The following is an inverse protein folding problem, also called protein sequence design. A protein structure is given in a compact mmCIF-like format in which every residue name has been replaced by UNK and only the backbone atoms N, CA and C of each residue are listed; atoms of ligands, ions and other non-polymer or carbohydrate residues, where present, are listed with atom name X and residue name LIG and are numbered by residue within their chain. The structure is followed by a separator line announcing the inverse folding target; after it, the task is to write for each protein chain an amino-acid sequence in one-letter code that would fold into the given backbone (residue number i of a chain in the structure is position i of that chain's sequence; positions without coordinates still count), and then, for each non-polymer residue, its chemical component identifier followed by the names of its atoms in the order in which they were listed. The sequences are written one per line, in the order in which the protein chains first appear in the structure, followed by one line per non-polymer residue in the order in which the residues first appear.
data_IF_967788813821
#
_entry.id   IF_967788813821
#
_cell.length_a   1.000
_cell.length_b   1.000
_cell.length_c   1.000
_cell.angle_alpha   90.00
_cell.angle_beta   90.00
_cell.angle_gamma   90.00
#
_symmetry.space_group_name_H-M   'P 1'
#
loop_
_entity.id
_entity.type
_entity.pdbx_description
1 polymer ?
#
# COMPACT_ATOMS: atom_id res chain seq x y z
N UNK A 1 -33.03 9.88 -4.43
CA UNK A 1 -32.09 8.96 -3.94
C UNK A 1 -30.84 10.10 -3.90
N UNK A 2 -30.50 10.01 -2.85
CA UNK A 2 -29.12 10.75 -2.33
C UNK A 2 -27.74 9.72 -2.74
N UNK A 3 -26.67 9.86 -2.50
CA UNK A 3 -25.61 9.05 -2.68
C UNK A 3 -24.46 9.37 -1.87
N UNK A 4 -23.60 8.25 -1.60
CA UNK A 4 -22.56 8.35 -0.59
C UNK A 4 -20.85 8.16 -1.85
N UNK A 5 -20.23 9.18 -1.20
CA UNK A 5 -19.27 9.09 -1.76
C UNK A 5 -18.11 8.95 -0.93
N UNK A 6 -16.52 8.77 -1.28
CA UNK A 6 -15.53 8.93 -0.77
C UNK A 6 -14.77 10.03 -0.67
N UNK A 7 -14.56 10.86 0.24
CA UNK A 7 -14.07 12.12 0.08
C UNK A 7 -12.37 11.48 0.06
N UNK A 8 -11.50 12.48 -0.57
CA UNK A 8 -9.85 12.16 -1.47
C UNK A 8 -9.42 11.72 -0.14
N UNK A 9 -9.75 12.16 1.29
CA UNK A 9 -8.70 12.19 1.78
C UNK A 9 -8.67 11.01 3.26
N UNK A 10 -10.21 10.10 2.53
CA UNK A 10 -10.78 9.05 3.58
C UNK A 10 -9.53 7.95 3.23
N UNK A 11 -9.00 7.71 4.05
CA UNK A 11 -8.19 6.24 4.19
C UNK A 11 -8.82 5.27 4.56
N UNK A 12 -8.62 4.24 3.22
CA UNK A 12 -9.81 2.98 3.27
C UNK A 12 -9.62 1.85 2.65
N UNK A 13 -9.60 0.77 2.51
CA UNK A 13 -10.04 0.13 1.41
C UNK A 13 -11.88 0.05 0.80
N UNK A 14 -12.16 0.09 -0.02
CA UNK A 14 -13.60 0.22 -1.08
C UNK A 14 -14.04 -1.12 -1.54
N UNK A 15 -14.39 -1.92 -0.57
CA UNK A 15 -15.54 -3.26 -1.43
C UNK A 15 -16.45 -2.43 -1.92
N UNK A 16 -16.76 -2.73 -3.52
CA UNK A 16 -17.56 -2.14 -4.29
C UNK A 16 -18.59 -3.24 -4.19
N UNK A 17 -18.86 -4.29 -3.97
CA UNK A 17 -19.28 -5.44 -4.17
C UNK A 17 -20.20 -5.62 -2.80
N UNK A 18 -19.31 -5.68 -1.41
CA UNK A 18 -19.87 -5.88 -0.25
C UNK A 18 -20.67 -4.52 -0.37
N UNK A 19 -20.31 -3.14 -0.80
CA UNK A 19 -20.61 -1.89 0.02
C UNK A 19 -20.02 -1.85 1.14
N UNK A 20 -18.30 -2.07 1.41
CA UNK A 20 -17.54 -1.91 2.58
C UNK A 20 -16.60 -1.21 2.71
N UNK A 21 -16.78 0.19 3.65
CA UNK A 21 -14.97 0.70 3.41
C UNK A 21 -14.40 -0.37 4.72
N UNK A 22 -13.16 -0.47 4.65
CA UNK A 22 -12.20 -1.23 5.61
C UNK A 22 -11.81 -0.09 6.00
N UNK A 23 -11.40 0.34 7.39
CA UNK A 23 -10.32 1.46 7.62
C UNK A 23 -9.90 0.80 9.14
N UNK A 24 -8.54 1.51 9.98
CA UNK A 24 -8.09 1.22 11.11
C UNK A 24 -8.32 1.79 12.14
N UNK A 25 -8.13 0.89 13.34
CA UNK A 25 -8.35 2.08 14.62
C UNK A 25 -7.49 3.77 14.43
N UNK A 26 -7.83 4.22 15.06
CA UNK A 26 -7.62 5.69 15.32
C UNK A 26 -7.25 6.45 13.67
N UNK A 27 -6.94 6.09 12.23
CA UNK A 27 -7.75 6.55 11.12
C UNK A 27 -8.82 7.62 11.41
N UNK A 28 -8.56 8.76 10.62
CA UNK A 28 -9.62 9.87 10.40
C UNK A 28 -10.34 9.14 9.25
N UNK A 29 -11.96 8.52 9.18
CA UNK A 29 -12.59 8.23 8.11
C UNK A 29 -13.81 9.38 7.66
N UNK A 30 -14.11 9.78 6.94
CA UNK A 30 -14.84 10.49 6.04
C UNK A 30 -15.57 9.95 5.00
N UNK A 31 -17.36 10.31 5.12
CA UNK A 31 -18.16 9.31 4.25
C UNK A 31 -18.87 10.86 3.76
N UNK A 32 -19.18 10.98 2.57
CA UNK A 32 -19.67 11.98 1.62
C UNK A 32 -20.88 11.73 1.45
N UNK A 33 -21.75 12.08 1.66
CA UNK A 33 -23.14 12.80 1.19
C UNK A 33 -23.69 13.42 0.38
N UNK A 34 -24.20 13.48 -1.32
CA UNK A 34 -24.60 14.23 -1.85
C UNK A 34 -26.48 14.15 -2.22
N UNK A 35 -26.81 14.87 -1.74
CA UNK A 35 -28.46 14.98 -1.65
C UNK A 35 -28.85 15.70 -2.82
N UNK A 36 -30.32 14.87 -3.37
CA UNK A 36 -30.87 15.53 -4.16
C UNK A 36 -31.80 16.61 -4.27
N UNK A 37 -31.87 17.54 -4.89
CA UNK A 37 -32.72 19.13 -4.85
C UNK A 37 -32.29 19.65 -3.40
N UNK A 38 -31.25 19.58 -2.84
CA UNK A 38 -30.63 20.70 -1.61
C UNK A 38 -31.65 19.24 -0.16
N UNK A 39 -31.80 18.97 -0.56
CA UNK A 39 -31.94 17.32 0.52
C UNK A 39 -30.96 16.73 1.40
N UNK A 40 -29.75 17.00 0.91
CA UNK A 40 -28.43 16.79 1.95
C UNK A 40 -28.57 17.42 3.46
N UNK A 41 -29.19 18.81 3.54
CA UNK A 41 -29.47 19.08 5.16
C UNK A 41 -29.82 18.72 5.73
N UNK A 42 -31.04 18.36 4.58
CA UNK A 42 -32.66 17.44 5.38
C UNK A 42 -32.12 16.12 6.03
N UNK A 43 -30.81 15.02 5.41
CA UNK A 43 -30.24 14.20 6.06
C UNK A 43 -30.08 13.86 7.04
N UNK A 44 -30.04 12.96 7.93
CA UNK A 44 -29.44 12.46 9.25
C UNK A 44 -28.51 11.53 8.87
N UNK A 45 -27.60 11.37 9.52
CA UNK A 45 -26.84 10.37 9.91
C UNK A 45 -26.24 9.68 11.31
N UNK A 46 -25.86 8.34 10.75
CA UNK A 46 -25.68 7.42 11.70
C UNK A 46 -24.49 6.35 11.31
N UNK A 47 -23.99 6.39 12.42
CA UNK A 47 -23.15 4.91 12.21
C UNK A 47 -23.07 4.28 13.41
N UNK A 48 -23.73 3.05 13.45
CA UNK A 48 -23.98 2.30 14.92
C UNK A 48 -23.57 0.66 14.81
N UNK A 49 -23.43 0.05 15.72
CA UNK A 49 -23.36 -1.49 15.24
C UNK A 49 -24.41 -2.26 16.77
N UNK A 50 -25.20 -2.79 15.63
CA UNK A 50 -26.64 -3.35 16.43
C UNK A 50 -27.38 -2.49 17.18
N UNK A 51 -27.53 -1.05 17.07
CA UNK A 51 -28.45 0.10 17.97
C UNK A 51 -27.07 0.52 19.10
N UNK A 52 -25.92 -0.06 19.31
CA UNK A 52 -24.79 0.32 19.97
C UNK A 52 -23.84 1.10 19.94
N UNK A 53 -24.11 2.77 20.64
CA UNK A 53 -23.75 3.85 20.21
C UNK A 53 -23.75 4.36 18.67
N UNK A 54 -23.57 5.75 18.93
CA UNK A 54 -23.09 7.10 17.49
C UNK A 54 -22.16 7.13 17.81
N UNK A 55 -21.23 6.71 16.48
CA UNK A 55 -19.80 7.24 15.86
C UNK A 55 -19.49 8.44 15.04
N UNK A 56 -21.14 8.75 14.42
CA UNK A 56 -20.83 10.07 13.37
C UNK A 56 -21.38 11.01 14.37
N UNK A 57 -19.80 11.81 14.37
CA UNK A 57 -19.79 12.96 15.34
C UNK A 57 -19.96 14.39 14.99
N UNK A 58 -19.08 14.35 13.32
CA UNK A 58 -19.41 15.54 13.08
C UNK A 58 -19.86 15.72 11.41
N UNK A 59 -20.37 16.31 11.44
CA UNK A 59 -21.03 16.97 10.09
C UNK A 59 -20.59 18.44 9.23
N UNK A 60 -19.95 18.17 7.83
CA UNK A 60 -19.48 19.44 7.57
C UNK A 60 -19.82 19.90 6.04
N UNK A 61 -20.38 21.40 5.88
CA UNK A 61 -20.71 21.54 4.74
C UNK A 61 -19.52 21.12 3.91
N UNK A 62 -20.01 20.87 2.67
CA UNK A 62 -18.54 20.78 1.35
C UNK A 62 -19.51 21.10 0.30
N UNK A 63 -20.10 22.58 0.39
CA UNK A 63 -21.15 22.94 -0.62
C UNK A 63 -22.42 22.71 -0.66
N UNK A 64 -23.35 23.28 -1.66
CA UNK A 64 -24.97 23.50 -1.86
C UNK A 64 -25.21 21.85 -1.73
N UNK A 65 -24.89 21.38 -1.71
CA UNK A 65 -26.07 19.56 -1.81
C UNK A 65 -25.06 18.67 -1.73
N UNK A 66 -24.04 18.98 -0.65
CA UNK A 66 -23.13 17.85 -0.36
C UNK A 66 -22.36 18.03 1.23
N UNK A 67 -21.87 17.00 1.99
CA UNK A 67 -22.34 16.87 3.65
C UNK A 67 -20.75 16.06 3.55
N UNK A 68 -19.73 16.05 4.62
CA UNK A 68 -18.53 15.15 4.70
C UNK A 68 -19.36 15.09 6.26
N UNK A 69 -19.01 13.55 6.75
CA UNK A 69 -19.41 13.53 8.04
C UNK A 69 -17.74 12.49 8.84
N UNK A 70 -17.28 12.80 9.41
CA UNK A 70 -16.41 12.18 10.34
C UNK A 70 -16.85 11.05 11.07
N UNK A 71 -16.33 9.85 11.29
CA UNK A 71 -16.59 9.02 12.09
C UNK A 71 -15.92 8.19 13.06
N UNK A 72 -15.69 8.21 14.27
CA UNK A 72 -14.85 7.59 15.12
C UNK A 72 -14.44 5.97 15.22
N UNK A 73 -12.98 5.81 15.04
CA UNK A 73 -12.82 4.65 15.34
C UNK A 73 -11.99 4.10 16.08
N UNK A 74 -12.50 4.15 17.55
CA UNK A 74 -12.22 4.18 18.33
C UNK A 74 -11.29 2.43 19.00
N UNK A 75 -11.40 1.86 18.38
CA UNK A 75 -11.73 -0.22 18.50
C UNK A 75 -12.21 -0.55 17.17
N UNK A 76 -11.57 -1.88 17.15
CA UNK A 76 -12.14 -2.78 16.35
C UNK A 76 -13.62 -2.85 16.20
N UNK A 77 -14.32 -2.87 15.15
CA UNK A 77 -15.69 -2.73 15.06
C UNK A 77 -16.95 -2.94 13.80
N UNK A 78 -17.66 -3.33 13.68
CA UNK A 78 -18.42 -3.35 12.36
C UNK A 78 -19.66 -2.15 12.47
N UNK A 79 -19.57 -0.88 11.89
CA UNK A 79 -20.63 -0.04 11.71
C UNK A 79 -21.63 -0.29 10.24
N UNK A 80 -22.82 0.26 10.45
CA UNK A 80 -23.93 0.18 9.62
C UNK A 80 -23.91 2.02 9.42
N UNK A 81 -23.40 2.65 8.44
CA UNK A 81 -23.37 3.60 8.56
C UNK A 81 -25.23 4.19 7.45
N UNK A 82 -25.94 5.20 7.86
CA UNK A 82 -26.42 5.29 7.13
C UNK A 82 -27.05 6.49 7.07
N UNK A 83 -28.19 6.97 5.89
CA UNK A 83 -28.29 8.52 5.76
C UNK A 83 -30.15 8.70 5.44
N UNK A 84 -30.47 8.96 6.79
CA UNK A 84 -32.11 9.19 6.89
C UNK A 84 -33.16 10.48 6.32
N UNK A 85 -33.53 10.38 5.23
CA UNK A 85 -34.37 11.59 5.18
C UNK A 85 -35.57 11.99 5.90
N UNK A 86 -36.20 13.41 5.96
CA UNK A 86 -37.15 13.56 6.92
C UNK A 86 -38.28 13.00 7.52
N UNK A 87 -38.44 11.52 6.02
CA UNK A 87 -39.45 11.06 6.14
C UNK A 87 -39.28 9.49 6.74
N UNK A 88 -37.73 9.60 7.29
CA UNK A 88 -37.70 8.17 8.19
C UNK A 88 -36.93 7.25 7.30
N UNK A 89 -36.82 7.19 5.90
CA UNK A 89 -36.77 6.74 5.41
C UNK A 89 -35.18 6.88 4.43
N UNK A 90 -34.70 5.24 4.04
CA UNK A 90 -32.81 5.83 3.80
C UNK A 90 -32.83 6.61 2.59
N UNK A 91 -31.93 7.47 2.49
CA UNK A 91 -31.93 8.70 1.73
C UNK A 91 -30.84 8.42 0.75
N UNK A 92 -29.88 7.34 1.11
CA UNK A 92 -29.26 6.26 0.01
C UNK A 92 -28.80 4.93 1.50
N UNK A 93 -28.80 3.98 0.25
CA UNK A 93 -28.63 2.56 0.34
C UNK A 93 -27.37 2.31 1.91
N UNK A 94 -27.54 1.87 2.66
CA UNK A 94 -26.23 1.55 3.69
C UNK A 94 -24.99 1.65 3.35
N UNK A 95 -23.82 1.95 3.72
CA UNK A 95 -22.95 1.24 3.30
C UNK A 95 -22.18 0.59 4.93
N UNK A 96 -21.30 -0.72 4.86
CA UNK A 96 -20.75 -1.20 5.96
C UNK A 96 -19.33 -0.76 5.74
N UNK A 97 -18.64 -0.27 7.20
CA UNK A 97 -17.64 0.32 7.83
C UNK A 97 -16.74 -0.50 8.59
N UNK A 98 -15.89 -1.66 8.25
CA UNK A 98 -14.99 -1.99 8.77
C UNK A 98 -13.95 -1.83 9.74
N UNK A 99 -13.77 -1.43 10.98
CA UNK A 99 -12.86 -1.18 11.53
C UNK A 99 -12.09 -1.98 12.46
N UNK A 100 -10.62 -1.96 11.84
CA UNK A 100 -9.64 -3.31 12.21
C UNK A 100 -8.71 -2.70 12.64
N UNK A 101 -7.83 -3.73 13.65
CA UNK A 101 -6.73 -3.61 14.20
C UNK A 101 -5.80 -3.38 12.99
N UNK A 102 -5.10 -2.90 12.82
CA UNK A 102 -3.84 -2.35 12.07
C UNK A 102 -3.15 -3.86 12.28
N UNK A 103 -2.46 -4.24 11.34
CA UNK A 103 -1.88 -5.73 11.06
C UNK A 103 -0.49 -5.33 11.84
N UNK A 104 0.54 -5.90 12.32
CA UNK A 104 1.55 -5.66 12.64
C UNK A 104 2.55 -6.20 11.22
N UNK A 105 2.98 -5.64 10.51
CA UNK A 105 3.67 -5.83 9.28
C UNK A 105 4.96 -6.39 9.95
N UNK A 106 5.59 -5.67 10.80
CA UNK A 106 6.90 -6.39 11.62
C UNK A 106 7.01 -8.01 11.55
N UNK A 107 5.49 -8.32 11.90
CA UNK A 107 5.85 -9.55 12.05
C UNK A 107 5.77 -10.66 10.77
N UNK A 108 5.18 -10.22 9.46
CA UNK A 108 6.30 -11.04 8.64
C UNK A 108 7.34 -11.43 8.28
N UNK A 109 7.89 -12.23 8.14
CA UNK A 109 9.15 -12.54 7.97
C UNK A 109 9.58 -11.94 6.24
N UNK A 110 10.86 -11.36 6.22
CA UNK A 110 11.12 -10.46 5.62
C UNK A 110 11.77 -11.84 4.28
N UNK A 111 11.53 -11.28 3.04
CA UNK A 111 11.80 -11.52 2.25
C UNK A 111 13.16 -11.22 1.26
N UNK A 112 14.39 -12.17 1.03
CA UNK A 112 15.47 -11.19 0.55
C UNK A 112 15.13 -11.83 -1.23
N UNK A 113 15.68 -10.93 -2.16
CA UNK A 113 15.67 -11.58 -3.66
C UNK A 113 16.70 -12.74 -3.77
N UNK A 114 16.24 -13.61 -4.57
CA UNK A 114 16.65 -14.63 -5.40
C UNK A 114 17.83 -14.35 -5.78
N UNK A 115 18.15 -12.84 -6.59
CA UNK A 115 19.73 -12.83 -7.36
C UNK A 115 19.56 -11.20 -6.93
N UNK A 116 20.33 -10.67 -7.54
CA UNK A 116 21.09 -9.21 -7.46
C UNK A 116 19.91 -8.04 -8.49
N UNK A 117 19.25 -8.90 -9.36
CA UNK A 117 17.92 -8.04 -9.76
C UNK A 117 16.93 -8.17 -9.44
N UNK A 118 16.28 -9.28 -8.56
CA UNK A 118 15.01 -9.63 -8.22
C UNK A 118 14.43 -9.13 -7.35
N UNK A 119 15.02 -7.99 -6.81
CA UNK A 119 14.43 -6.77 -5.53
C UNK A 119 13.29 -6.87 -5.82
N UNK A 120 12.49 -6.71 -7.11
CA UNK A 120 10.91 -6.21 -7.23
C UNK A 120 9.80 -7.69 -7.01
N UNK A 121 10.70 -8.68 -7.39
CA UNK A 121 10.04 -10.11 -7.16
C UNK A 121 9.80 -10.16 -5.53
N UNK A 122 10.43 -10.14 -4.55
CA UNK A 122 11.12 -10.47 -3.56
C UNK A 122 9.81 -9.80 -2.74
N UNK A 123 9.97 -8.39 -3.07
CA UNK A 123 8.78 -7.58 -2.48
C UNK A 123 7.78 -7.54 -2.89
N UNK A 124 7.20 -8.03 -4.35
CA UNK A 124 5.86 -8.70 -4.46
C UNK A 124 5.35 -9.87 -3.47
N UNK A 125 6.37 -10.78 -3.13
CA UNK A 125 6.15 -11.87 -3.09
C UNK A 125 5.68 -11.60 -1.21
N UNK A 126 6.37 -10.68 -0.56
CA UNK A 126 6.31 -10.40 0.71
C UNK A 126 4.80 -9.51 1.07
N UNK A 127 4.80 -8.26 -0.35
CA UNK A 127 3.38 -7.73 -0.47
C UNK A 127 2.27 -8.38 -0.29
N UNK A 128 2.17 -10.06 -1.55
CA UNK A 128 1.25 -10.72 -1.35
C UNK A 128 0.95 -11.11 -0.29
N UNK A 129 2.03 -11.55 0.28
CA UNK A 129 1.66 -12.15 1.69
C UNK A 129 1.24 -11.52 2.71
N UNK A 130 1.52 -10.03 2.65
CA UNK A 130 0.93 -9.13 3.62
C UNK A 130 -0.46 -8.72 3.49
N UNK A 131 -0.67 -8.35 1.77
CA UNK A 131 -2.38 -8.31 1.56
C UNK A 131 -3.15 -9.12 1.48
N UNK A 132 -4.36 -8.73 2.83
CA UNK A 132 -5.40 -9.31 2.79
C UNK A 132 -5.89 -10.12 1.52
N UNK A 133 -6.90 -11.26 1.61
CA UNK A 133 -6.94 -12.17 0.65
C UNK A 133 -6.70 -12.35 -0.44
N UNK A 134 -5.27 -11.96 -0.81
CA UNK A 134 -4.88 -12.13 -1.81
C UNK A 134 -3.92 -13.68 -2.09
N UNK A 135 -3.59 -13.84 -3.09
CA UNK A 135 -2.58 -15.20 -3.15
C UNK A 135 -1.24 -15.78 -3.12
N UNK A 136 -1.37 -16.24 -2.14
CA UNK A 136 0.12 -15.94 -1.87
C UNK A 136 1.19 -16.53 -3.55
N UNK A 137 2.17 -15.62 -3.80
CA UNK A 137 3.09 -16.22 -5.01
C UNK A 137 4.65 -16.24 -4.39
N UNK A 138 5.10 -17.20 -4.62
CA UNK A 138 6.83 -17.11 -4.37
C UNK A 138 7.66 -16.47 -5.75
N UNK A 139 8.92 -16.31 -5.60
CA UNK A 139 9.25 -15.96 -6.33
C UNK A 139 10.01 -16.39 -8.06
N UNK A 140 9.76 -17.91 -7.74
CA UNK A 140 10.28 -18.87 -8.57
C UNK A 140 8.30 -18.71 -9.84
N UNK A 141 7.45 -18.69 -9.22
CA UNK A 141 6.35 -18.51 -9.76
C UNK A 141 5.85 -16.84 -10.29
N UNK A 142 6.52 -15.95 -9.46
CA UNK A 142 6.68 -15.04 -10.31
C UNK A 142 7.14 -14.39 -11.45
N UNK A 143 8.10 -14.53 -11.78
CA UNK A 143 9.33 -14.79 -12.57
C UNK A 143 8.70 -15.55 -13.87
N UNK A 144 8.23 -16.86 -14.00
CA UNK A 144 7.63 -17.52 -14.59
C UNK A 144 6.35 -16.55 -15.10
N UNK A 145 5.62 -15.91 -14.55
CA UNK A 145 4.67 -15.05 -14.59
C UNK A 145 5.25 -13.60 -15.68
N UNK A 146 5.94 -13.15 -15.23
CA UNK A 146 6.80 -11.83 -15.72
C UNK A 146 7.50 -12.38 -17.19
N UNK A 147 6.78 -13.61 -18.06
CA UNK A 147 7.98 -13.89 -19.20
C UNK A 147 7.43 -13.07 -20.20
N UNK A 148 8.83 -12.32 -20.69
CA UNK A 148 8.42 -11.13 -21.82
C UNK A 148 8.61 -9.68 -20.93
N UNK A 149 8.59 -9.59 -19.43
CA UNK A 149 8.13 -8.12 -18.95
C UNK A 149 9.71 -7.97 -18.31
N UNK A 150 10.66 -8.81 -18.36
CA UNK A 150 11.90 -8.72 -17.45
C UNK A 150 12.99 -8.49 -18.73
N UNK A 151 14.16 -7.76 -18.54
CA UNK A 151 15.03 -7.45 -19.32
C UNK A 151 16.26 -8.81 -19.05
N UNK A 152 16.84 -8.94 -19.84
CA UNK A 152 17.59 -10.24 -20.14
C UNK A 152 18.31 -10.54 -18.93
N UNK A 153 18.75 -9.46 -18.03
CA UNK A 153 19.33 -8.99 -16.99
C UNK A 153 18.50 -9.67 -15.52
N UNK A 154 17.60 -10.11 -16.28
CA UNK A 154 15.84 -10.17 -14.56
C UNK A 154 15.54 -8.73 -14.32
N UNK A 155 16.12 -7.31 -14.58
CA UNK A 155 15.76 -6.39 -13.90
C UNK A 155 13.97 -6.07 -14.97
N UNK A 156 13.49 -5.23 -14.42
CA UNK A 156 11.29 -4.92 -14.67
C UNK A 156 11.51 -3.29 -14.47
N UNK A 157 11.45 -2.74 -15.58
CA UNK A 157 11.21 -1.40 -15.66
C UNK A 157 9.92 -0.91 -15.21
N UNK A 158 10.07 0.35 -14.23
CA UNK A 158 8.24 0.89 -14.33
C UNK A 158 7.10 0.73 -15.35
N UNK A 159 7.22 1.04 -15.99
CA UNK A 159 6.25 0.54 -17.24
C UNK A 159 5.80 -0.95 -17.19
N UNK A 160 6.81 -1.45 -17.41
CA UNK A 160 6.40 -3.14 -17.40
C UNK A 160 5.94 -3.28 -16.11
N UNK A 161 6.40 -3.06 -15.05
CA UNK A 161 6.22 -3.63 -13.95
C UNK A 161 4.08 -3.04 -13.53
N UNK A 162 4.06 -2.02 -13.81
CA UNK A 162 2.82 -1.83 -14.12
C UNK A 162 1.88 -2.53 -15.08
N UNK A 163 2.00 -2.70 -16.16
CA UNK A 163 1.50 -3.93 -16.60
C UNK A 163 1.39 -5.10 -15.96
N UNK A 164 2.40 -5.38 -15.70
CA UNK A 164 2.33 -7.17 -14.92
C UNK A 164 1.75 -6.92 -13.79
N UNK A 165 1.57 -5.87 -12.92
CA UNK A 165 0.75 -6.22 -11.63
C UNK A 165 -0.67 -5.83 -11.95
N UNK A 166 -1.13 -5.35 -13.12
CA UNK A 166 -2.29 -5.22 -13.81
C UNK A 166 -3.21 -6.35 -14.56
N UNK A 167 -1.66 -6.78 -15.32
CA UNK A 167 -2.89 -8.28 -15.77
C UNK A 167 -2.60 -9.54 -15.40
N UNK A 168 -1.83 -9.58 -14.48
CA UNK A 168 -1.73 -11.25 -13.28
C UNK A 168 -2.85 -10.50 -12.00
N UNK A 169 -3.78 -9.88 -11.85
CA UNK A 169 -5.09 -9.37 -11.28
C UNK A 169 -4.63 -9.95 -9.62
N UNK A 170 -3.33 -9.28 -9.05
CA UNK A 170 -2.76 -9.39 -8.12
C UNK A 170 -3.76 -8.45 -6.89
N UNK A 171 -4.89 -7.84 -7.24
CA UNK A 171 -5.60 -6.46 -6.58
C UNK A 171 -4.21 -5.45 -6.33
N UNK A 172 -3.66 -4.73 -6.93
CA UNK A 172 -2.63 -4.03 -7.07
C UNK A 172 -3.09 -2.73 -8.25
N UNK A 173 -2.70 -1.79 -7.84
CA UNK A 173 -2.61 -0.71 -8.68
C UNK A 173 -1.04 -0.32 -8.54
N UNK A 174 -0.51 0.06 -9.86
CA UNK A 174 0.96 0.24 -9.51
C UNK A 174 0.92 1.66 -10.68
N UNK A 175 1.56 3.02 -10.19
CA UNK A 175 1.48 3.99 -10.89
C UNK A 175 3.03 4.74 -10.65
N UNK A 176 3.48 5.38 -11.78
CA UNK A 176 4.53 6.56 -11.02
C UNK A 176 3.55 7.50 -10.32
N UNK A 177 4.27 8.13 -9.12
CA UNK A 177 3.90 9.73 -8.55
C UNK A 177 5.22 10.55 -8.35
N UNK A 178 5.04 11.70 -8.24
CA UNK A 178 5.90 12.38 -8.23
C UNK A 178 6.69 12.42 -6.81
N UNK A 179 7.78 12.87 -6.39
CA UNK A 179 8.81 12.45 -5.07
C UNK A 179 7.77 13.34 -4.09
N UNK A 180 7.49 14.66 -3.98
CA UNK A 180 6.47 15.45 -3.16
C UNK A 180 5.48 14.66 -2.76
N UNK A 181 4.96 13.74 -3.37
CA UNK A 181 3.59 13.17 -3.09
C UNK A 181 3.48 12.01 -2.40
N UNK A 182 4.96 11.39 -2.55
CA UNK A 182 5.17 9.55 -1.61
C UNK A 182 5.01 10.06 -0.78
N UNK A 183 5.01 11.12 0.15
CA UNK A 183 4.44 10.82 1.54
C UNK A 183 3.03 10.37 2.04
N UNK A 184 2.15 10.97 1.35
CA UNK A 184 1.02 10.77 1.20
C UNK A 184 0.16 9.37 1.05
N UNK A 185 1.61 8.68 0.83
CA UNK A 185 1.31 7.11 0.87
C UNK A 185 1.72 6.15 2.48
N UNK A 186 2.76 7.40 3.23
CA UNK A 186 3.14 6.39 4.33
C UNK A 186 2.82 6.40 5.55
N UNK A 187 2.42 5.17 5.78
CA UNK A 187 1.61 4.76 7.47
C UNK A 187 0.62 4.03 6.93
N UNK A 188 -0.17 4.02 5.63
CA UNK A 188 -1.50 3.65 5.34
C UNK A 188 -1.83 2.12 4.94
N UNK A 189 -0.80 1.67 4.25
CA UNK A 189 -0.88 0.05 3.54
C UNK A 189 0.65 0.20 3.53
N UNK A 190 0.94 -1.41 3.18
CA UNK A 190 2.11 -1.84 2.62
C UNK A 190 2.36 -1.00 0.91
N UNK A 191 3.24 -0.06 1.18
CA UNK A 191 3.93 0.58 -0.34
C UNK A 191 4.71 -0.39 -1.16
N UNK A 192 4.50 -1.18 -1.94
CA UNK A 192 5.42 -1.47 -2.96
C UNK A 192 5.92 -0.31 -3.76
N UNK A 193 7.18 0.49 -3.27
CA UNK A 193 7.93 1.08 -3.61
C UNK A 193 9.34 0.83 -4.79
N UNK A 194 9.60 1.37 -5.84
CA UNK A 194 10.31 1.34 -6.88
C UNK A 194 11.16 3.13 -6.96
N UNK A 195 12.20 2.94 -7.09
CA UNK A 195 13.48 4.33 -6.56
C UNK A 195 14.76 3.73 -7.08
N UNK A 196 15.20 4.93 -7.33
CA UNK A 196 16.93 5.24 -7.19
C UNK A 196 17.40 4.83 -6.02
N UNK A 197 18.11 3.91 -5.66
CA UNK A 197 18.86 3.76 -4.15
C UNK A 197 20.18 4.98 -4.34
N UNK A 198 20.59 5.66 -3.20
CA UNK A 198 21.63 5.89 -3.03
C UNK A 198 23.13 4.84 -4.07
N UNK A 199 23.61 5.80 -4.53
CA UNK A 199 24.63 4.75 -5.76
C UNK A 199 24.10 4.50 -7.13
N UNK A 200 22.83 5.28 -7.50
CA UNK A 200 22.46 5.68 -8.60
C UNK A 200 22.17 4.16 -9.35
N UNK A 201 21.70 2.51 -8.59
CA UNK A 201 20.76 1.37 -9.56
C UNK A 201 19.44 1.47 -8.99
N UNK A 202 18.83 1.16 -10.09
CA UNK A 202 16.63 0.66 -9.70
C UNK A 202 16.78 0.09 -8.48
N UNK A 203 16.38 0.18 -7.29
CA UNK A 203 16.02 -0.87 -6.43
C UNK A 203 14.47 -0.69 -6.12
N UNK A 204 13.72 -1.66 -5.38
CA UNK A 204 12.71 -1.37 -4.78
C UNK A 204 12.92 -2.57 -3.16
N UNK A 205 11.79 -1.80 -2.59
CA UNK A 205 11.19 -2.26 -0.95
C UNK A 205 9.73 -1.64 -0.78
N UNK A 206 9.29 -2.34 0.10
CA UNK A 206 8.27 -2.49 0.92
C UNK A 206 7.93 -1.83 2.01
N UNK A 207 7.06 -0.52 1.83
CA UNK A 207 7.04 0.72 2.96
C UNK A 207 5.69 -0.67 3.82
N UNK A 208 6.24 -0.62 5.33
CA UNK A 208 5.17 -0.64 5.90
C UNK A 208 4.25 -0.47 7.23
N UNK A 209 5.17 0.75 8.08
CA UNK A 209 4.97 1.50 8.66
C UNK A 209 5.93 3.11 8.82
N UNK A 210 4.82 4.01 9.89
CA UNK A 210 5.42 5.07 9.53
C UNK A 210 5.28 5.62 11.55
N UNK A 211 6.93 6.26 12.05
CA UNK A 211 6.57 6.95 12.76
C UNK A 211 6.95 8.11 12.12
N UNK A 212 5.68 9.22 12.65
CA UNK A 212 5.44 10.28 12.77
C UNK A 212 6.57 11.69 13.54
N UNK A 213 6.41 10.81 15.05
CA UNK A 213 7.57 11.54 15.66
C UNK A 213 8.55 11.92 15.47
N UNK A 214 8.93 10.60 15.53
CA UNK A 214 10.49 10.22 14.70
C UNK A 214 11.00 9.92 13.24
N UNK A 215 10.08 11.01 12.70
CA UNK A 215 10.54 11.12 11.12
C UNK A 215 10.74 9.79 10.19
N UNK A 216 10.36 8.78 10.64
CA UNK A 216 10.92 7.28 10.13
C UNK A 216 9.80 6.55 9.55
N UNK A 217 10.10 5.69 8.74
CA UNK A 217 9.50 4.71 7.92
C UNK A 217 10.52 3.49 8.10
N UNK A 218 9.37 2.50 7.77
CA UNK A 218 10.00 1.25 8.23
C UNK A 218 9.23 0.41 7.16
N UNK A 219 10.47 -0.46 6.18
CA UNK A 219 10.55 -1.26 5.23
C UNK A 219 10.83 -2.48 5.47
N UNK A 220 10.55 -3.58 4.47
CA UNK A 220 10.86 -5.01 4.19
C UNK A 220 12.19 -4.56 2.77
N UNK A 221 12.98 -4.58 3.36
CA UNK A 221 14.42 -4.76 2.34
C UNK A 221 15.01 -5.79 2.02
N UNK A 222 14.59 -6.14 0.40
CA UNK A 222 15.30 -7.22 -0.09
C UNK A 222 16.55 -7.24 -0.07
N UNK A 223 17.46 -6.93 -0.39
CA UNK A 223 19.14 -5.90 -0.33
C UNK A 223 19.40 -6.46 1.08
N UNK A 224 19.51 -7.32 1.65
CA UNK A 224 19.76 -7.62 3.14
C UNK A 224 20.00 -9.58 3.30
N UNK A 225 21.60 -9.88 3.88
CA UNK A 225 22.45 -8.50 4.38
C UNK A 225 23.03 -7.77 2.99
N UNK A 226 23.47 -6.65 3.31
CA UNK A 226 24.35 -5.72 2.13
C UNK A 226 25.52 -6.54 1.80
N UNK A 227 26.08 -7.41 0.82
CA UNK A 227 26.91 -7.26 0.46
C UNK A 227 28.24 -6.52 0.13
N UNK A 228 27.70 -5.81 0.18
CA UNK A 228 28.70 -4.29 0.10
C UNK A 228 29.35 -4.00 1.54
N UNK A 229 28.48 -4.28 2.24
CA UNK A 229 29.05 -4.63 4.11
C UNK A 229 30.08 -5.78 4.62
N UNK A 230 29.52 -6.46 3.55
CA UNK A 230 30.89 -8.04 3.56
C UNK A 230 32.32 -7.67 3.30
N UNK A 231 31.79 -7.11 1.96
CA UNK A 231 33.62 -6.48 1.64
C UNK A 231 34.10 -7.54 0.77
N UNK A 232 35.34 -8.04 1.75
CA UNK A 232 36.85 -9.31 1.29
C UNK A 232 36.00 -10.69 1.30
N UNK A 233 35.04 -10.73 2.00
CA UNK A 233 34.32 -11.72 2.37
C UNK A 233 33.42 -12.67 1.21
N UNK A 234 33.13 -11.74 0.34
CA UNK A 234 32.54 -12.31 -0.87
C UNK A 234 33.49 -12.25 -2.41
N UNK A 235 33.29 -13.63 -2.76
CA UNK A 235 33.59 -13.48 -3.99
C UNK A 235 32.64 -13.27 -5.34
N UNK A 236 32.33 -12.28 -6.15
CA UNK A 236 31.89 -11.56 -6.65
C UNK A 236 32.42 -12.05 -8.66
N UNK A 237 31.15 -12.90 -9.03
CA UNK A 237 30.97 -13.44 -10.51
C UNK A 237 30.00 -12.50 -11.24
N UNK A 238 30.59 -12.00 -12.23
CA UNK A 238 29.79 -11.01 -13.07
C UNK A 238 30.35 -11.28 -14.58
N UNK A 239 29.97 -12.20 -15.15
CA UNK A 239 29.99 -12.43 -16.64
C UNK A 239 29.31 -11.76 -17.54
N UNK A 240 28.47 -10.51 -17.40
CA UNK A 240 27.71 -9.98 -18.20
C UNK A 240 27.13 -10.26 -18.98
N UNK A 241 26.43 -11.34 -18.54
CA UNK A 241 25.32 -12.29 -19.21
C UNK A 241 24.20 -12.02 -18.07
N UNK A 242 24.33 -11.76 -17.00
CA UNK A 242 23.55 -11.40 -16.15
C UNK A 242 23.18 -11.16 -14.59
N UNK A 243 22.44 -11.16 -13.69
CA UNK A 243 23.08 -10.35 -12.43
C UNK A 243 24.36 -11.31 -11.46
N UNK A 244 25.05 -10.40 -11.06
CA UNK A 244 26.46 -11.04 -10.60
C UNK A 244 25.51 -12.07 -9.07
N UNK A 245 26.54 -12.96 -9.40
CA UNK A 245 26.70 -13.87 -8.18
C UNK A 245 27.84 -14.16 -7.58
N UNK A 246 27.09 -14.10 -6.26
CA UNK A 246 27.87 -13.85 -5.11
C UNK A 246 27.91 -15.40 -4.23
N UNK A 247 29.59 -15.66 -3.92
CA UNK A 247 29.66 -16.92 -3.01
C UNK A 247 30.79 -16.28 -1.81
N UNK A 248 30.93 -16.91 -0.78
CA UNK A 248 31.46 -16.77 0.02
C UNK A 248 33.05 -17.25 -0.06
N UNK A 249 34.45 -16.49 0.16
CA UNK A 249 35.83 -16.57 0.18
C UNK A 249 35.75 -18.03 0.70
N UNK A 250 35.30 -18.11 1.82
CA UNK A 250 36.04 -19.16 2.96
C UNK A 250 35.54 -20.69 2.98
N UNK A 251 34.41 -20.87 1.90
CA UNK A 251 34.12 -22.16 1.34
C UNK A 251 33.43 -22.49 -0.07
N UNK A 252 33.34 -21.42 -0.46
CA UNK A 252 32.59 -20.90 -1.92
C UNK A 252 30.88 -21.50 -1.90
N UNK A 253 30.67 -21.50 -0.07
CA UNK A 253 28.96 -21.45 -0.13
C UNK A 253 28.48 -20.01 -1.04
N UNK A 254 26.98 -21.09 -1.41
CA UNK A 254 26.25 -19.59 -2.46
C UNK A 254 25.94 -18.60 -1.22
N UNK A 255 26.41 -16.68 -1.51
CA UNK A 255 25.65 -16.17 -0.73
C UNK A 255 24.11 -16.20 -1.11
N UNK A 256 23.16 -15.91 0.08
CA UNK A 256 21.89 -15.57 0.11
C UNK A 256 21.32 -14.41 0.75
N UNK A 257 20.17 -13.54 0.20
CA UNK A 257 20.15 -12.38 0.37
C UNK A 257 18.78 -13.15 1.56
N UNK A 258 18.80 -12.63 2.43
CA UNK A 258 17.60 -13.12 3.51
C UNK A 258 16.24 -11.95 3.73
N UNK A 259 16.48 -10.69 2.72
CA UNK A 259 15.78 -10.09 3.36
C UNK A 259 15.67 -9.07 4.69
N UNK A 260 15.29 -7.90 5.27
CA UNK A 260 15.22 -7.58 6.50
C UNK A 260 14.17 -6.64 6.39
N UNK A 261 13.81 -6.47 7.97
CA UNK A 261 13.16 -5.15 8.35
C UNK A 261 13.83 -4.11 8.90
N UNK A 262 13.95 -3.39 8.06
CA UNK A 262 14.97 -2.09 8.66
C UNK A 262 13.55 -0.34 8.45
N UNK A 263 14.38 0.22 9.52
CA UNK A 263 13.70 1.16 9.96
C UNK A 263 14.77 2.52 9.24
N UNK A 264 14.50 3.59 8.41
CA UNK A 264 14.60 4.55 7.71
C UNK A 264 14.51 5.68 8.09
N UNK A 265 14.84 7.04 8.32
CA UNK A 265 14.25 8.25 8.12
C UNK A 265 13.60 8.25 6.63
N UNK A 266 12.55 9.12 7.46
CA UNK A 266 11.82 9.58 5.81
C UNK A 266 12.27 9.97 4.67
N UNK A 267 13.27 10.91 4.79
CA UNK A 267 14.04 11.76 4.11
C UNK A 267 15.11 10.80 2.96
N UNK A 268 15.11 9.40 3.54
CA UNK A 268 15.77 8.52 2.44
C UNK A 268 15.05 8.13 0.97
N UNK A 269 13.15 8.45 1.43
CA UNK A 269 12.56 7.96 0.35
C UNK A 269 11.55 9.20 0.01
N UNK A 270 11.95 11.00 0.26
CA UNK A 270 12.01 12.22 -0.12
C UNK A 270 13.10 12.52 -0.98
N UNK A 271 14.21 12.23 -0.30
CA UNK A 271 15.31 13.48 -0.64
C UNK A 271 16.32 12.71 -1.65
N UNK A 272 16.06 11.41 -1.71
CA UNK A 272 16.79 10.78 -2.50
C UNK A 272 16.29 10.60 -3.79
N UNK A 273 14.82 10.85 -4.55
CA UNK A 273 14.51 9.92 -5.40
C UNK A 273 15.22 11.13 -6.44
N UNK A 274 15.94 10.75 -7.62
CA UNK A 274 16.52 10.91 -8.89
C UNK A 274 16.82 12.24 -9.83
N UNK A 275 16.99 12.07 -10.41
CA UNK A 275 17.26 13.72 -11.57
C UNK A 275 16.02 13.85 -12.41
N UNK A 276 14.99 12.45 -12.35
CA UNK A 276 13.64 12.59 -12.89
C UNK A 276 12.58 13.22 -12.03
N UNK A 277 12.79 13.36 -10.60
CA UNK A 277 11.65 13.64 -9.31
C UNK A 277 10.24 12.36 -9.30
N UNK A 278 10.53 10.94 -9.92
CA UNK A 278 9.38 10.02 -9.78
C UNK A 278 10.05 8.84 -8.76
N UNK A 279 8.38 8.39 -8.38
CA UNK A 279 8.61 6.83 -8.07
C UNK A 279 7.60 6.05 -8.39
N UNK A 280 7.69 4.85 -8.66
CA UNK A 280 6.85 3.98 -8.86
C UNK A 280 6.49 3.65 -7.31
N UNK A 281 5.33 2.88 -7.53
CA UNK A 281 4.26 2.92 -6.40
C UNK A 281 3.44 1.59 -6.85
N UNK A 282 3.15 0.83 -5.95
CA UNK A 282 1.99 -0.63 -5.87
C UNK A 282 1.20 -0.20 -4.51
N UNK A 283 0.10 -0.45 -4.36
CA UNK A 283 -1.17 -0.72 -3.83
C UNK A 283 -2.15 -1.10 -3.59
N UNK A 284 -3.04 -1.40 -2.97
CA UNK A 284 -4.01 -2.10 -2.71
C UNK A 284 -4.77 -1.63 -3.50
N UNK A 285 -5.48 -2.49 -4.86
CA UNK A 285 -7.06 -1.31 -5.83
C UNK A 285 -7.51 -0.76 -5.22
N UNK A 286 -8.51 -1.31 -3.98
CA UNK A 286 -9.25 -0.73 -3.24
C UNK A 286 -8.96 0.33 -2.66
N UNK A 287 -8.00 0.46 -2.23
CA UNK A 287 -7.52 1.90 -1.75
C UNK A 287 -7.70 2.92 -2.61
N UNK A 288 -7.35 2.79 -3.60
CA UNK A 288 -7.74 3.78 -5.11
C UNK A 288 -8.78 3.67 -5.49
N UNK A 289 -9.75 2.68 -5.23
CA UNK A 289 -11.45 2.65 -5.23
C UNK A 289 -11.66 4.18 -4.42
N UNK A 290 -12.80 4.80 -5.26
CA UNK A 290 -13.94 5.86 -5.24
C UNK A 290 -15.08 4.94 -5.08
N UNK A 291 -16.25 5.29 -4.62
CA UNK A 291 -17.53 5.16 -4.65
C UNK A 291 -17.96 5.68 -5.66
#
# INVERSE_FOLDING_TARGET
MGRFFLPADTRGMWDRSGRSLTVFVGEDVFIGFEGIGGEARAASFSASQHGSGEYAREVYDDGPTRLLIKIDTPQPLRLTFTATGKDGRDAAPPIEILVKMRPSFADIAPVGQMDSNACWAACLQWWLKAAPNRTQIDQPNLLVRSHGMVGADGTIDPAKMTSFVSVNNFGMTGRSVAARSIRDFFGMWPLLIGFKAPGGFGHMNVLHGENVAQKTVRAMEPWAPDPDLLGDQLNVIDDGRGPPVYAYKTDGAPYRFLGAQVTRPATYYTDSPMNSGQFWVGVPSEYLARM
#
